data_IF_273430076974
#
_entry.id   IF_273430076974
#
_cell.length_a   1.000
_cell.length_b   1.000
_cell.length_c   1.000
_cell.angle_alpha   90.00
_cell.angle_beta   90.00
_cell.angle_gamma   90.00
#
_symmetry.space_group_name_H-M   'P 1'
#
loop_
_entity.id
_entity.type
_entity.pdbx_description
1 polymer ?
#
# COMPACT_ATOMS: atom_id res chain seq x y z
N UNK A 1 8.09 4.15 -15.12
CA UNK A 1 7.63 3.25 -14.01
C UNK A 1 8.78 3.38 -12.95
N UNK A 2 9.94 3.37 -13.10
CA UNK A 2 11.27 2.95 -12.13
C UNK A 2 11.19 4.17 -11.42
N UNK A 3 10.96 5.50 -11.30
CA UNK A 3 10.70 6.70 -10.06
C UNK A 3 9.43 6.09 -8.97
N UNK A 4 8.83 5.94 -9.46
CA UNK A 4 7.05 5.25 -8.78
C UNK A 4 7.39 4.16 -7.81
N UNK A 5 8.34 3.21 -8.46
CA UNK A 5 8.52 2.10 -7.74
C UNK A 5 9.41 2.69 -6.51
N UNK A 6 10.06 3.35 -7.21
CA UNK A 6 11.59 3.75 -5.61
C UNK A 6 10.76 4.67 -4.53
N UNK A 7 9.42 5.15 -5.21
CA UNK A 7 8.94 6.58 -3.94
C UNK A 7 7.88 5.45 -3.56
N UNK A 8 7.13 4.26 -4.12
CA UNK A 8 6.50 3.60 -2.75
C UNK A 8 7.68 3.10 -1.84
N UNK A 9 8.87 2.33 -2.57
CA UNK A 9 9.43 1.80 -1.11
C UNK A 9 10.33 2.14 -0.60
N UNK A 10 11.00 3.83 -0.96
CA UNK A 10 11.26 5.08 0.28
C UNK A 10 10.27 5.20 1.06
N UNK A 11 8.80 4.86 0.90
CA UNK A 11 7.84 5.08 1.98
C UNK A 11 6.90 4.46 2.79
N UNK A 12 7.49 3.27 2.09
CA UNK A 12 7.22 2.10 2.79
C UNK A 12 5.52 1.26 2.76
N UNK A 13 5.58 1.60 1.56
CA UNK A 13 3.95 1.28 1.24
C UNK A 13 3.60 -0.12 0.98
N UNK A 14 2.79 -0.99 1.58
CA UNK A 14 2.55 -2.25 1.35
C UNK A 14 1.27 -2.46 0.99
N UNK A 15 0.73 -1.64 0.90
CA UNK A 15 -1.04 -1.22 0.05
C UNK A 15 -1.47 0.02 -0.47
N UNK A 16 -1.26 0.17 -1.89
CA UNK A 16 -1.63 0.97 -2.64
C UNK A 16 -2.81 0.94 -3.49
N UNK A 17 -3.79 1.54 -3.43
CA UNK A 17 -5.03 2.21 -4.15
C UNK A 17 -4.97 3.00 -5.43
N UNK A 18 -5.41 2.65 -6.52
CA UNK A 18 -4.87 3.30 -7.76
C UNK A 18 -6.29 3.79 -8.12
N UNK A 19 -6.46 5.43 -8.52
CA UNK A 19 -7.44 6.17 -8.81
C UNK A 19 -6.63 6.97 -10.39
N UNK A 20 -7.52 7.12 -11.40
CA UNK A 20 -7.26 7.86 -12.57
C UNK A 20 -8.31 8.65 -13.10
N UNK A 21 -7.74 9.87 -13.10
CA UNK A 21 -8.64 11.00 -13.78
C UNK A 21 -7.88 11.59 -15.18
N UNK A 22 -8.37 11.04 -16.30
CA UNK A 22 -7.42 11.09 -17.75
C UNK A 22 -5.89 10.09 -17.98
N UNK A 23 -5.63 9.20 -16.92
CA UNK A 23 -4.74 8.90 -17.46
C UNK A 23 -4.92 7.62 -18.21
N UNK A 24 -3.76 7.35 -19.71
CA UNK A 24 -4.82 6.16 -20.65
C UNK A 24 -4.20 5.24 -20.28
N UNK A 25 -3.78 4.67 -18.83
CA UNK A 25 -3.63 3.15 -18.81
C UNK A 25 -4.33 2.76 -17.78
N UNK A 26 -4.85 1.39 -17.57
CA UNK A 26 -5.77 0.91 -16.86
C UNK A 26 -4.84 0.25 -15.75
N UNK A 27 -5.68 0.90 -14.45
CA UNK A 27 -4.83 0.38 -13.11
C UNK A 27 -4.05 -0.45 -13.23
N UNK A 28 -5.00 -2.02 -13.37
CA UNK A 28 -5.00 -3.21 -13.27
C UNK A 28 -3.55 -3.44 -14.05
N UNK A 29 -3.10 -2.75 -15.35
CA UNK A 29 -1.65 -2.97 -15.60
C UNK A 29 -0.94 -2.48 -14.84
N UNK A 30 -1.04 -1.55 -14.05
CA UNK A 30 -0.26 -0.69 -13.31
C UNK A 30 -0.01 -1.62 -12.14
N UNK A 31 -0.92 -1.95 -11.09
CA UNK A 31 -1.19 -2.67 -9.86
C UNK A 31 0.28 -3.94 -10.23
N UNK A 32 -0.19 -5.01 -11.57
CA UNK A 32 1.22 -5.63 -11.68
C UNK A 32 2.86 -5.44 -11.57
N UNK A 33 3.12 -3.82 -12.11
CA UNK A 33 3.94 -3.64 -12.06
C UNK A 33 4.42 -3.03 -10.65
N UNK A 34 3.75 -2.79 -9.57
CA UNK A 34 4.06 -1.69 -8.21
C UNK A 34 5.25 -2.67 -7.68
N UNK A 35 6.33 -2.34 -6.50
CA UNK A 35 7.01 -3.33 -6.16
C UNK A 35 6.89 -2.63 -4.98
N UNK A 36 5.68 -3.13 -4.37
CA UNK A 36 5.32 -2.83 -2.51
C UNK A 36 6.36 -3.43 -1.59
N UNK A 37 6.91 -2.81 -0.35
CA UNK A 37 7.13 -3.98 0.66
C UNK A 37 6.22 -4.62 1.56
N UNK A 38 6.62 -5.68 1.69
CA UNK A 38 5.84 -6.86 2.77
C UNK A 38 5.28 -6.20 3.63
N UNK A 39 5.75 -5.54 4.42
CA UNK A 39 5.21 -4.56 5.88
C UNK A 39 5.54 -2.75 5.30
N UNK A 40 4.39 -2.15 5.80
CA UNK A 40 4.43 -0.32 5.70
C UNK A 40 2.98 -0.11 5.92
N UNK A 41 2.80 1.00 5.36
CA UNK A 41 1.22 1.37 5.36
C UNK A 41 0.93 1.49 4.09
N UNK A 42 -0.79 1.77 4.44
CA UNK A 42 -1.72 1.92 3.39
C UNK A 42 -1.53 2.91 2.68
N UNK A 43 -1.53 3.59 1.04
CA UNK A 43 -1.90 4.64 0.37
C UNK A 43 -2.68 4.92 -0.90
N UNK A 44 -2.79 5.98 -1.51
CA UNK A 44 -3.06 5.99 -2.66
C UNK A 44 -2.39 6.73 -3.53
N UNK A 45 -2.32 6.30 -4.55
CA UNK A 45 -1.74 6.81 -6.00
C UNK A 45 -2.70 7.57 -7.27
N UNK A 46 -2.76 8.71 -7.05
CA UNK A 46 -3.30 9.64 -8.10
C UNK A 46 -2.84 9.48 -9.68
N UNK A 47 -3.25 9.53 -10.94
CA UNK A 47 -2.64 9.99 -11.98
C UNK A 47 -4.01 10.86 -12.39
N UNK A 48 -3.60 12.03 -12.59
CA UNK A 48 -4.45 12.88 -12.87
C UNK A 48 -3.79 13.72 -13.62
N UNK A 49 -4.25 14.43 -14.88
CA UNK A 49 -4.22 15.78 -15.90
C UNK A 49 -4.74 17.43 -14.85
N UNK A 50 -3.48 18.57 -15.30
CA UNK A 50 -4.18 19.79 -15.71
C UNK A 50 -3.43 20.51 -16.62
N UNK A 51 -4.39 20.41 -17.65
CA UNK A 51 -4.07 20.92 -19.02
C UNK A 51 -3.15 19.71 -19.80
N UNK A 52 -2.22 19.87 -20.13
CA UNK A 52 -1.16 19.09 -20.56
C UNK A 52 -0.59 18.68 -19.43
N UNK A 53 -0.28 19.19 -18.67
CA UNK A 53 0.51 18.39 -17.62
C UNK A 53 0.06 17.05 -17.21
N UNK A 54 0.95 15.94 -16.71
CA UNK A 54 0.31 14.65 -15.96
C UNK A 54 1.25 14.47 -15.10
N UNK A 55 0.31 14.85 -13.84
CA UNK A 55 0.55 14.96 -12.21
C UNK A 55 -0.35 13.66 -11.52
N UNK A 56 1.16 12.80 -10.91
CA UNK A 56 1.59 11.59 -10.13
C UNK A 56 1.46 12.06 -8.16
N UNK A 57 0.12 12.16 -7.87
CA UNK A 57 0.03 12.26 -6.07
C UNK A 57 0.17 11.21 -5.48
N UNK A 58 1.41 10.77 -4.38
CA UNK A 58 1.41 9.89 -3.26
C UNK A 58 0.81 10.48 -1.99
N UNK A 59 -0.34 9.73 -1.89
CA UNK A 59 -0.77 10.00 -0.22
C UNK A 59 -0.83 8.88 0.82
N UNK A 60 -0.78 8.85 2.15
CA UNK A 60 -0.98 7.82 2.85
C UNK A 60 -2.49 7.88 3.63
N UNK A 61 -2.79 6.82 3.87
CA UNK A 61 -4.11 6.90 4.94
C UNK A 61 -3.86 7.28 6.26
N UNK A 62 -4.58 8.53 6.84
CA UNK A 62 -4.16 8.86 8.11
C UNK A 62 -4.47 8.19 9.16
N UNK A 63 -5.93 7.30 8.69
CA UNK A 63 -6.63 6.55 9.96
C UNK A 63 -6.68 4.83 9.59
N UNK A 64 -5.75 4.55 8.58
CA UNK A 64 -5.35 3.36 8.30
C UNK A 64 -4.85 2.43 9.43
N UNK A 65 -5.63 1.68 10.34
CA UNK A 65 -5.07 0.16 10.52
C UNK A 65 -4.71 -0.75 9.82
N UNK A 66 -3.49 -0.86 9.57
CA UNK A 66 -2.59 -1.27 8.57
C UNK A 66 -3.79 -2.67 8.67
N UNK A 67 -4.37 -3.27 7.29
CA UNK A 67 -4.87 -4.05 7.59
C UNK A 67 -3.87 -5.24 7.43
N UNK A 68 -2.92 -5.79 7.46
CA UNK A 68 -2.14 -6.95 8.14
C UNK A 68 -1.60 -6.89 9.34
N UNK A 69 -2.25 -6.74 10.22
CA UNK A 69 -1.55 -7.65 12.00
C UNK A 69 -2.49 -9.01 12.12
N UNK A 70 -2.71 -9.51 11.06
CA UNK A 70 -3.24 -10.96 10.92
C UNK A 70 -2.15 -11.99 10.70
N UNK A 71 -1.27 -12.94 11.57
CA UNK A 71 -0.68 -14.03 11.35
C UNK A 71 0.93 -13.39 11.19
N UNK A 72 1.44 -13.10 12.37
CA UNK A 72 2.71 -13.70 12.78
C UNK A 72 2.97 -13.05 14.53
N UNK A 73 2.53 -13.56 15.18
CA UNK A 73 3.21 -13.64 16.85
C UNK A 73 3.04 -15.00 16.72
N UNK A 74 4.02 -15.90 16.63
CA UNK A 74 4.96 -16.68 17.04
C UNK A 74 4.68 -16.70 18.87
N UNK A 75 3.94 -17.60 19.61
CA UNK A 75 4.01 -17.87 21.16
C UNK A 75 2.93 -18.70 21.44
N UNK A 76 3.80 -20.04 21.66
CA UNK A 76 3.67 -20.53 22.69
C UNK A 76 3.52 -20.23 24.07
N UNK A 77 1.78 -20.02 24.76
CA UNK A 77 1.43 -20.12 25.85
C UNK A 77 0.42 -19.47 26.31
N UNK A 78 -0.42 -20.56 26.43
CA UNK A 78 -1.22 -20.66 28.06
C UNK A 78 -1.54 -22.17 28.28
N UNK A 79 -0.28 -22.31 29.55
CA UNK A 79 -0.25 -22.97 30.66
C UNK A 79 -1.68 -23.41 30.97
N UNK A 80 -2.52 -24.42 31.12
CA UNK A 80 -2.29 -25.52 32.48
C UNK A 80 -2.57 -24.62 33.31
N UNK A 81 -3.79 -24.11 34.14
CA UNK A 81 -4.18 -23.89 35.77
C UNK A 81 -5.41 -23.40 35.82
N UNK A 82 -6.21 -24.68 35.76
CA UNK A 82 -7.34 -24.92 36.53
C UNK A 82 -8.24 -26.17 36.62
N UNK A 83 -6.82 -27.08 37.52
CA UNK A 83 -7.97 -28.04 38.35
C UNK A 83 -8.37 -27.16 39.40
N UNK A 84 -9.72 -26.76 39.59
CA UNK A 84 -10.61 -27.22 41.10
C UNK A 84 -12.01 -27.95 40.46
#
# INVERSE_FOLDING_TARGET
MKLLNRRLQALQFNQVELKKRGFPVEPEQLRARLKLTRLGRAGVVIFTRRGDQRIMCIGWRLNGKAKNSVGMITGNQLKAEEAN
#
